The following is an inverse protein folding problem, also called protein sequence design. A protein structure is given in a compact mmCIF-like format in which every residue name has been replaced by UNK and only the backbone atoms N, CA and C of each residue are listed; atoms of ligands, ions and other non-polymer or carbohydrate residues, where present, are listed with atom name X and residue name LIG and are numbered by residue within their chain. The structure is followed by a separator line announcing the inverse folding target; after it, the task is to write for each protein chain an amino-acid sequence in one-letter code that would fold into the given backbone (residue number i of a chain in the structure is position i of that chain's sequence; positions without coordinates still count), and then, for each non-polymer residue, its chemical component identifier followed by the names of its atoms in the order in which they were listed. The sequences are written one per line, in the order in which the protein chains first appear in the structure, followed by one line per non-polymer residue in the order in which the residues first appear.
data_IF_923578135165
#
_entry.id   IF_923578135165
#
_cell.length_a   1.000
_cell.length_b   1.000
_cell.length_c   1.000
_cell.angle_alpha   90.00
_cell.angle_beta   90.00
_cell.angle_gamma   90.00
#
_symmetry.space_group_name_H-M   'P 1'
#
loop_
_entity.id
_entity.type
_entity.pdbx_description
1 polymer ?
#
# COMPACT_ATOMS: atom_id res chain seq x y z
N UNK A 1 18.07 49.01 -33.60
CA UNK A 1 16.73 48.26 -34.07
C UNK A 1 17.12 46.66 -33.10
N UNK A 2 16.12 46.52 -31.81
CA UNK A 2 16.51 45.48 -30.81
C UNK A 2 14.76 44.85 -31.15
N UNK A 3 15.20 43.83 -31.66
CA UNK A 3 14.34 42.65 -31.55
C UNK A 3 13.99 42.31 -30.22
N UNK A 4 13.17 42.40 -29.55
CA UNK A 4 12.38 41.78 -28.49
C UNK A 4 11.33 40.98 -28.61
N UNK A 5 12.55 39.37 -28.66
CA UNK A 5 11.99 38.46 -29.01
C UNK A 5 11.51 37.95 -27.27
N UNK A 6 9.69 38.12 -27.29
CA UNK A 6 8.93 37.51 -25.78
C UNK A 6 8.99 35.97 -25.67
N UNK A 7 9.41 35.40 -24.92
CA UNK A 7 9.20 33.64 -25.27
C UNK A 7 7.65 33.37 -25.32
N UNK A 8 7.44 32.48 -26.02
CA UNK A 8 6.42 32.26 -25.98
C UNK A 8 5.66 31.74 -24.67
N UNK A 9 3.76 31.54 -24.58
CA UNK A 9 3.47 31.10 -23.18
C UNK A 9 3.44 29.89 -22.58
N UNK A 10 4.24 29.40 -21.78
CA UNK A 10 4.16 27.98 -21.31
C UNK A 10 2.95 27.52 -21.69
N UNK A 11 2.92 26.40 -22.22
CA UNK A 11 2.02 25.76 -22.80
C UNK A 11 1.37 25.07 -21.29
N UNK A 12 -0.11 25.54 -21.43
CA UNK A 12 -0.85 25.00 -20.10
C UNK A 12 -0.88 23.48 -20.16
N UNK A 13 -0.32 22.31 -19.38
CA UNK A 13 -0.45 21.09 -18.52
C UNK A 13 -1.74 21.12 -18.84
N UNK A 14 -2.75 20.27 -19.26
CA UNK A 14 -3.74 19.73 -19.62
C UNK A 14 -3.91 19.09 -18.51
N UNK A 15 -5.03 19.56 -17.60
CA UNK A 15 -5.27 18.85 -16.32
C UNK A 15 -5.30 17.00 -16.30
N UNK A 16 -4.50 16.50 -15.81
CA UNK A 16 -4.45 14.68 -15.96
C UNK A 16 -5.66 14.40 -15.50
N UNK A 17 -6.30 14.08 -16.22
CA UNK A 17 -8.08 13.19 -15.96
C UNK A 17 -8.27 12.22 -15.23
N UNK A 18 -8.65 12.66 -13.63
CA UNK A 18 -8.85 11.48 -13.02
C UNK A 18 -10.16 10.27 -13.59
N UNK A 19 -9.79 9.24 -13.37
CA UNK A 19 -10.89 8.32 -13.45
C UNK A 19 -11.41 7.52 -12.22
N UNK A 20 -12.58 8.17 -12.20
CA UNK A 20 -13.65 7.74 -10.78
C UNK A 20 -13.27 6.63 -10.86
N UNK A 21 -12.96 5.42 -11.37
CA UNK A 21 -13.30 3.73 -11.75
C UNK A 21 -12.42 3.35 -10.20
N UNK A 22 -10.38 3.67 -10.52
CA UNK A 22 -9.76 3.81 -9.62
C UNK A 22 -9.73 4.15 -8.03
N UNK A 23 -10.35 5.71 -8.00
CA UNK A 23 -10.90 6.16 -6.95
C UNK A 23 -11.78 5.34 -5.88
N UNK A 24 -13.32 4.48 -6.13
CA UNK A 24 -13.75 3.70 -6.33
C UNK A 24 -13.64 2.59 -5.38
N UNK A 25 -12.56 1.94 -6.64
CA UNK A 25 -11.98 0.81 -6.50
C UNK A 25 -11.22 0.40 -5.30
N UNK A 26 -10.39 1.90 -4.41
CA UNK A 26 -9.29 1.81 -3.65
C UNK A 26 -10.15 2.03 -2.57
N UNK A 27 -11.37 2.93 -2.48
CA UNK A 27 -12.41 2.96 -1.72
C UNK A 27 -13.13 1.94 -1.13
N UNK A 28 -13.87 1.10 -2.55
CA UNK A 28 -14.37 -0.08 -1.59
C UNK A 28 -13.08 -1.09 -1.24
N UNK A 29 -11.90 -1.69 -1.62
CA UNK A 29 -10.83 -2.22 -0.79
C UNK A 29 -10.73 -1.82 0.82
N UNK A 30 -10.86 -0.63 1.08
CA UNK A 30 -10.33 0.44 2.68
C UNK A 30 -12.04 -0.30 3.09
N UNK A 31 -13.07 -0.15 2.67
CA UNK A 31 -14.51 -0.62 3.03
C UNK A 31 -13.97 -2.18 3.47
N UNK A 32 -13.86 -3.29 2.49
CA UNK A 32 -13.39 -4.41 2.94
C UNK A 32 -12.51 -4.81 3.88
N UNK A 33 -11.65 -3.78 3.56
CA UNK A 33 -10.76 -3.77 5.00
C UNK A 33 -11.11 -3.75 6.66
N UNK A 34 -11.83 -2.89 6.37
CA UNK A 34 -12.46 -1.67 7.44
C UNK A 34 -13.80 -3.38 8.30
N UNK A 35 -14.33 -3.62 7.09
CA UNK A 35 -15.59 -4.72 7.53
C UNK A 35 -14.60 -6.21 8.10
N UNK A 36 -13.79 -6.66 7.18
CA UNK A 36 -12.49 -7.54 7.60
C UNK A 36 -12.17 -7.38 8.98
N UNK A 37 -11.91 -6.50 9.22
CA UNK A 37 -11.23 -6.67 10.62
C UNK A 37 -12.35 -6.39 11.88
N UNK A 38 -13.52 -6.01 11.45
CA UNK A 38 -14.63 -5.74 12.25
C UNK A 38 -15.24 -7.24 13.09
N UNK A 39 -14.95 -7.57 11.77
CA UNK A 39 -15.97 -8.81 11.70
C UNK A 39 -14.81 -10.24 12.35
N UNK A 40 -13.50 -10.14 12.16
CA UNK A 40 -12.91 -11.13 13.04
C UNK A 40 -13.47 -11.83 14.13
N UNK A 41 -13.48 -10.91 15.12
CA UNK A 41 -14.22 -11.83 16.47
C UNK A 41 -15.03 -12.53 16.65
N UNK A 42 -16.03 -12.28 15.11
CA UNK A 42 -17.27 -12.76 14.93
C UNK A 42 -17.24 -14.27 14.51
N UNK A 43 -15.82 -14.37 14.08
CA UNK A 43 -15.01 -15.94 13.19
C UNK A 43 -15.42 -16.83 14.27
N UNK A 44 -15.11 -16.76 15.56
CA UNK A 44 -15.00 -17.70 16.28
C UNK A 44 -16.33 -18.50 16.78
N UNK A 45 -17.26 -17.38 16.39
CA UNK A 45 -19.04 -18.01 16.88
C UNK A 45 -19.85 -18.12 15.85
N UNK A 46 -19.14 -18.35 14.47
CA UNK A 46 -19.91 -18.58 13.29
C UNK A 46 -19.32 -18.55 12.18
N UNK A 47 -19.82 -19.70 11.81
CA UNK A 47 -19.16 -20.87 9.87
C UNK A 47 -19.71 -19.28 9.27
N UNK A 48 -20.63 -18.78 8.86
CA UNK A 48 -21.19 -17.40 8.33
C UNK A 48 -20.12 -16.48 7.87
N UNK A 49 -19.86 -15.68 9.52
CA UNK A 49 -18.80 -14.92 9.82
C UNK A 49 -17.49 -15.38 9.25
N UNK A 50 -17.12 -16.61 9.62
CA UNK A 50 -15.89 -17.07 9.45
C UNK A 50 -15.49 -17.32 7.54
N UNK A 51 -16.56 -17.82 6.71
CA UNK A 51 -16.53 -18.21 5.68
C UNK A 51 -16.40 -16.53 4.70
N UNK A 52 -17.34 -15.26 5.38
CA UNK A 52 -17.14 -13.86 5.02
C UNK A 52 -16.01 -13.47 4.86
N UNK A 53 -15.39 -13.97 6.26
CA UNK A 53 -13.90 -13.32 6.60
C UNK A 53 -12.70 -13.73 5.56
N UNK A 54 -12.82 -14.93 4.89
CA UNK A 54 -11.98 -15.58 4.26
C UNK A 54 -12.27 -14.89 2.40
N UNK A 55 -13.47 -14.99 2.20
CA UNK A 55 -13.74 -14.48 0.68
C UNK A 55 -13.11 -12.94 0.74
N UNK A 56 -13.37 -12.07 2.36
CA UNK A 56 -12.63 -10.66 2.17
C UNK A 56 -11.44 -11.10 2.14
N UNK A 57 -10.78 -11.40 2.92
CA UNK A 57 -9.65 -11.47 2.75
C UNK A 57 -8.32 -12.12 1.61
N UNK A 58 -9.76 -13.36 0.66
CA UNK A 58 -8.82 -13.72 -0.48
C UNK A 58 -8.83 -12.16 -1.67
N UNK A 59 -9.90 -12.05 -1.40
CA UNK A 59 -10.44 -10.81 -2.35
C UNK A 59 -9.49 -9.41 -2.08
N UNK A 60 -9.47 -9.17 -1.11
CA UNK A 60 -8.97 -7.68 -0.53
C UNK A 60 -7.80 -6.85 -0.81
N UNK A 61 -6.58 -8.07 -0.51
CA UNK A 61 -5.38 -8.32 -0.31
C UNK A 61 -4.92 -7.82 -1.80
N UNK A 62 -5.05 -9.03 -2.24
CA UNK A 62 -4.70 -9.04 -3.56
C UNK A 62 -5.06 -8.15 -5.13
N UNK A 63 -6.66 -7.56 -4.90
CA UNK A 63 -6.78 -5.94 -5.27
C UNK A 63 -6.34 -4.97 -4.87
N UNK A 64 -6.09 -4.82 -3.59
CA UNK A 64 -5.24 -3.17 -3.22
C UNK A 64 -3.51 -3.71 -3.70
N UNK A 65 -3.20 -4.61 -4.03
CA UNK A 65 -1.77 -5.12 -4.68
C UNK A 65 -1.80 -4.82 -6.38
N UNK A 66 -2.56 -5.37 -6.58
CA UNK A 66 -2.80 -5.16 -8.11
C UNK A 66 -3.51 -3.29 -8.50
N UNK A 67 -4.01 -2.73 -7.72
CA UNK A 67 -4.08 -1.34 -7.89
C UNK A 67 -2.93 -0.72 -7.52
N UNK A 68 -2.40 -0.88 -6.36
CA UNK A 68 -1.33 -0.36 -6.06
C UNK A 68 -0.06 -0.85 -7.37
N UNK A 69 0.25 -1.53 -8.01
CA UNK A 69 1.19 -2.07 -8.61
C UNK A 69 0.93 -1.40 -10.14
N UNK A 70 -0.33 -1.61 -10.33
CA UNK A 70 -0.83 -0.67 -11.88
C UNK A 70 -0.33 0.88 -11.76
N UNK A 71 -0.59 1.58 -10.40
CA UNK A 71 -0.37 3.24 -10.68
C UNK A 71 1.17 3.12 -10.21
N UNK A 72 1.93 2.04 -10.04
CA UNK A 72 3.63 2.13 -9.57
C UNK A 72 4.42 2.26 -11.53
N UNK A 73 5.34 3.62 -11.05
CA UNK A 73 5.76 3.19 -12.71
C UNK A 73 6.83 2.46 -12.78
N UNK A 74 7.29 1.87 -13.32
CA UNK A 74 8.58 1.59 -13.64
C UNK A 74 9.83 2.50 -13.81
N UNK A 75 10.77 1.91 -13.55
CA UNK A 75 12.15 2.83 -13.46
C UNK A 75 12.85 3.00 -11.82
N UNK A 76 14.07 3.42 -12.10
CA UNK A 76 14.96 3.50 -11.01
C UNK A 76 13.98 4.80 -10.13
N UNK A 77 13.90 4.45 -9.08
CA UNK A 77 13.00 5.25 -7.78
C UNK A 77 13.77 6.90 -7.96
N UNK A 78 13.22 8.06 -8.46
CA UNK A 78 13.62 9.15 -8.18
C UNK A 78 13.52 9.65 -6.65
N UNK A 79 14.89 10.46 -6.34
CA UNK A 79 14.86 10.92 -4.80
C UNK A 79 13.21 10.97 -4.14
N UNK A 80 12.50 12.20 -5.72
CA UNK A 80 11.24 12.34 -4.86
C UNK A 80 10.02 11.28 -4.98
N UNK A 81 10.49 9.95 -5.17
CA UNK A 81 9.65 8.63 -5.09
C UNK A 81 10.06 8.01 -3.75
N UNK A 82 11.26 8.29 -3.74
CA UNK A 82 11.78 7.65 -2.46
C UNK A 82 11.36 8.61 -0.95
N UNK A 83 11.49 9.97 -1.15
CA UNK A 83 10.69 10.89 -0.68
C UNK A 83 9.20 10.49 0.05
N UNK A 84 8.28 10.40 -0.72
CA UNK A 84 7.19 10.19 -0.69
C UNK A 84 6.37 8.43 -0.43
N UNK A 85 7.57 7.47 -0.06
CA UNK A 85 7.39 6.20 0.23
C UNK A 85 8.11 6.37 1.98
N UNK A 86 8.56 7.16 2.51
CA UNK A 86 9.04 7.37 3.87
C UNK A 86 7.87 8.34 4.08
N UNK A 87 6.85 9.64 3.40
CA UNK A 87 6.24 10.13 3.87
C UNK A 87 4.85 9.46 4.20
N UNK A 88 4.36 8.83 2.96
CA UNK A 88 3.47 7.88 2.64
C UNK A 88 3.29 6.80 3.69
N UNK A 89 4.11 6.14 3.70
CA UNK A 89 4.20 4.53 4.52
C UNK A 89 4.78 4.57 5.27
N UNK A 90 6.41 5.09 5.71
CA UNK A 90 7.06 4.88 6.90
C UNK A 90 6.83 5.61 8.00
N UNK A 91 5.85 6.85 7.66
CA UNK A 91 5.94 7.62 8.77
C UNK A 91 4.38 7.36 9.49
N UNK A 92 3.53 7.01 8.64
CA UNK A 92 2.03 6.72 9.29
C UNK A 92 2.48 4.84 9.72
N UNK A 93 2.97 4.42 8.85
CA UNK A 93 3.74 3.18 10.22
C UNK A 93 4.36 3.42 11.55
N UNK A 94 5.43 4.05 11.34
CA UNK A 94 5.51 4.65 12.49
C UNK A 94 4.87 5.13 14.00
N UNK A 95 3.75 6.15 13.19
CA UNK A 95 3.06 6.54 14.26
C UNK A 95 2.06 5.67 14.43
N UNK A 96 1.51 4.97 13.65
CA UNK A 96 0.43 3.76 14.29
C UNK A 96 1.18 3.14 14.80
N UNK A 97 2.31 2.47 14.88
CA UNK A 97 3.06 1.24 15.80
C UNK A 97 3.18 1.88 17.16
N UNK A 98 3.88 2.93 17.20
CA UNK A 98 4.00 4.08 18.43
C UNK A 98 2.90 4.13 19.20
N UNK A 99 1.74 4.45 18.70
CA UNK A 99 0.41 4.81 19.16
C UNK A 99 -0.66 3.18 19.63
N UNK A 100 -0.04 2.03 18.77
CA UNK A 100 -0.46 0.70 19.70
C UNK A 100 0.09 0.59 20.48
N UNK A 101 1.86 0.75 20.59
CA UNK A 101 2.88 0.53 21.54
C UNK A 101 1.85 1.29 22.93
N UNK A 102 1.66 2.38 22.71
CA UNK A 102 1.24 3.22 23.66
C UNK A 102 0.01 3.16 24.29
N UNK A 103 -1.11 2.52 23.67
CA UNK A 103 -2.31 1.80 24.14
C UNK A 103 -1.84 0.64 24.46
N UNK A 104 -1.14 -0.68 23.91
CA UNK A 104 -0.81 -1.56 25.07
C UNK A 104 -0.59 -1.38 26.45
N UNK A 105 1.08 -0.30 26.72
CA UNK A 105 1.83 -0.05 27.95
C UNK A 105 0.05 0.31 29.29
N UNK A 106 -0.38 1.36 28.30
CA UNK A 106 -1.88 1.82 29.14
C UNK A 106 -2.80 0.90 29.73
N UNK A 107 -3.45 -0.01 28.58
CA UNK A 107 -4.05 -1.16 28.92
C UNK A 107 -3.12 -2.07 29.48
N UNK A 108 -2.24 -3.16 29.30
CA UNK A 108 -1.77 -4.16 30.26
C UNK A 108 -0.52 -3.81 30.78
N UNK A 109 -0.30 -2.81 31.16
CA UNK A 109 1.08 -2.56 31.63
C UNK A 109 2.44 -3.20 30.87
N UNK A 110 2.06 -3.37 30.07
CA UNK A 110 3.27 -3.97 29.66
C UNK A 110 3.51 -3.47 27.66
N UNK A 111 5.10 -2.64 27.55
CA UNK A 111 5.11 -2.22 26.27
C UNK A 111 6.62 -3.23 25.73
N UNK A 112 5.99 -3.68 24.72
CA UNK A 112 7.26 -4.65 23.50
C UNK A 112 7.33 -3.75 22.51
N UNK A 113 8.28 -2.76 22.51
CA UNK A 113 8.63 -2.09 21.21
C UNK A 113 9.22 -2.72 20.50
N UNK A 114 8.75 -3.50 19.69
CA UNK A 114 9.50 -4.45 18.48
C UNK A 114 8.69 -3.62 16.89
N UNK A 115 9.84 -3.03 16.58
CA UNK A 115 9.26 -2.38 15.42
C UNK A 115 9.61 -3.97 14.08
N UNK A 116 10.32 -4.76 14.60
CA UNK A 116 10.43 -6.26 13.35
C UNK A 116 9.13 -6.73 13.33
N UNK A 117 8.82 -6.92 14.51
CA UNK A 117 7.49 -7.47 14.80
C UNK A 117 5.97 -6.78 14.38
N UNK A 118 5.88 -6.04 13.78
CA UNK A 118 4.64 -5.31 12.66
C UNK A 118 3.11 -5.79 13.43
N UNK A 119 2.49 -4.75 14.76
CA UNK A 119 1.54 -5.20 15.05
C UNK A 119 0.57 -5.38 14.12
N UNK A 120 -0.37 -6.40 14.36
CA UNK A 120 -1.41 -6.52 13.48
C UNK A 120 -1.64 -6.66 12.42
N UNK A 121 -2.44 -5.41 11.87
CA UNK A 121 -2.21 -5.20 10.65
C UNK A 121 -1.34 -4.42 9.70
N UNK A 122 -0.40 -3.71 10.47
CA UNK A 122 0.51 -2.88 9.84
C UNK A 122 1.45 -3.46 9.58
N UNK A 123 1.86 -5.11 9.32
CA UNK A 123 2.66 -5.63 8.46
C UNK A 123 2.39 -5.21 7.04
N UNK A 124 0.86 -5.49 6.75
CA UNK A 124 0.75 -4.64 5.32
C UNK A 124 1.47 -3.73 4.97
N UNK A 125 1.51 -2.54 6.29
CA UNK A 125 2.00 -1.33 4.95
C UNK A 125 3.47 -1.18 4.69
N UNK A 126 4.27 -2.23 6.03
CA UNK A 126 5.54 -2.50 5.55
C UNK A 126 5.51 -3.51 4.43
N UNK A 127 5.13 -4.30 3.80
CA UNK A 127 5.00 -5.10 2.87
C UNK A 127 4.99 -4.02 1.65
N UNK A 128 3.33 -3.61 1.74
CA UNK A 128 3.54 -2.70 0.53
C UNK A 128 4.83 -1.74 0.33
N UNK A 129 5.54 -1.05 1.77
CA UNK A 129 6.28 -0.52 1.63
C UNK A 129 7.89 -0.97 0.55
N UNK A 130 7.79 -2.18 0.85
CA UNK A 130 8.58 -3.40 0.59
C UNK A 130 8.28 -3.41 -1.07
N UNK A 131 7.62 -3.65 -1.21
CA UNK A 131 6.69 -3.94 -2.98
C UNK A 131 6.98 -2.90 -3.81
N UNK A 132 6.72 -1.68 -3.14
CA UNK A 132 6.91 -0.49 -3.88
C UNK A 132 8.03 -0.01 -4.35
N UNK A 133 9.46 -0.37 -3.31
CA UNK A 133 10.57 -0.30 -3.75
C UNK A 133 11.25 -1.08 -4.27
N UNK A 134 10.74 -2.46 -4.05
CA UNK A 134 11.18 -3.30 -5.21
C UNK A 134 10.84 -3.51 -6.51
N UNK A 135 9.29 -3.10 -7.14
CA UNK A 135 8.76 -2.95 -7.88
C UNK A 135 9.79 -2.22 -9.16
N UNK A 136 9.76 -1.14 -9.15
CA UNK A 136 10.59 -0.48 -10.20
C UNK A 136 12.02 -1.41 -10.89
N UNK A 137 12.27 -2.39 -10.02
CA UNK A 137 13.78 -3.12 -9.89
C UNK A 137 13.35 -4.70 -10.95
N UNK A 138 12.13 -5.06 -10.47
CA UNK A 138 11.51 -5.68 -10.96
C UNK A 138 10.42 -5.80 -12.99
N UNK A 139 10.27 -4.20 -12.65
CA UNK A 139 9.62 -3.99 -13.77
C UNK A 139 10.98 -3.93 -15.10
N UNK A 140 12.36 -3.85 -14.71
CA UNK A 140 13.59 -3.99 -15.67
C UNK A 140 13.54 -5.48 -15.75
N UNK A 141 13.51 -6.52 -15.34
CA UNK A 141 13.76 -7.82 -15.51
C UNK A 141 13.24 -8.48 -16.50
N UNK A 142 13.85 -8.98 -17.21
CA UNK A 142 13.00 -10.08 -18.60
C UNK A 142 12.15 -11.00 -17.40
N UNK A 143 11.32 -11.21 -18.27
CA UNK A 143 10.25 -11.82 -18.13
C UNK A 143 9.54 -12.24 -16.26
N UNK A 144 9.15 -10.79 -15.53
CA UNK A 144 9.02 -10.56 -14.27
C UNK A 144 7.83 -11.24 -13.72
N UNK A 145 6.70 -11.87 -14.46
CA UNK A 145 5.72 -13.31 -14.22
C UNK A 145 6.19 -14.10 -13.84
N UNK A 146 7.47 -14.63 -14.84
CA UNK A 146 8.17 -15.97 -14.71
C UNK A 146 9.40 -15.75 -13.24
N UNK A 147 9.78 -15.39 -12.77
CA UNK A 147 10.38 -15.16 -11.54
C UNK A 147 9.51 -14.77 -10.46
N UNK A 148 8.17 -14.18 -10.46
CA UNK A 148 8.19 -14.01 -9.60
C UNK A 148 7.03 -15.72 -9.15
N UNK A 149 6.60 -16.66 -9.96
CA UNK A 149 5.85 -17.54 -9.78
C UNK A 149 7.10 -18.73 -9.50
N UNK A 150 8.43 -18.57 -9.79
CA UNK A 150 9.33 -19.27 -9.17
C UNK A 150 9.61 -19.02 -7.56
N UNK A 151 9.25 -17.67 -7.51
CA UNK A 151 9.91 -17.78 -6.34
C UNK A 151 8.59 -18.00 -5.41
N UNK A 152 7.47 -17.65 -5.61
CA UNK A 152 6.04 -18.15 -5.27
C UNK A 152 6.02 -19.96 -5.00
N UNK A 153 6.83 -20.51 -5.96
CA UNK A 153 6.97 -21.91 -5.56
C UNK A 153 7.71 -22.38 -4.73
N UNK A 154 8.91 -21.84 -4.71
CA UNK A 154 10.10 -22.24 -4.14
C UNK A 154 10.00 -21.61 -2.16
N UNK A 155 9.44 -20.93 -2.11
CA UNK A 155 9.15 -20.47 -0.50
C UNK A 155 7.87 -21.15 0.27
#
# INVERSE_FOLDING_TARGET
MSHSTTPPPAASAKPRRRVPLWDNARFACIVLVVLGHATQRLTYDSDIAQSLYLLIYAFHMPAFAIISGYFSKGGPPAKRQMARLITDIVLPYLIFESLWTLTKYIVEGQADPNLTKPSWTLWFLLALGIFRLVLPYLAVVRWPLLWTIVISVGA
#
